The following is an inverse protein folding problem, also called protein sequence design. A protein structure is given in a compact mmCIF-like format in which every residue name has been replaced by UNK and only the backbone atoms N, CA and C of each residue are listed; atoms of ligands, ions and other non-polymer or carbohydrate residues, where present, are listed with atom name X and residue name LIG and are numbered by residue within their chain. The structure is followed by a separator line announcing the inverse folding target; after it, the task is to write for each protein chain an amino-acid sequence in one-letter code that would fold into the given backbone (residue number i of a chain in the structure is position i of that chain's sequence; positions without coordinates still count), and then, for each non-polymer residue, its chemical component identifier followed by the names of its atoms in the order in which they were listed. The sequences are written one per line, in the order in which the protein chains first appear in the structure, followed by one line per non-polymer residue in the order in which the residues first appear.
data_IF_487021048280
#
_entry.id   IF_487021048280
#
_cell.length_a   1.000
_cell.length_b   1.000
_cell.length_c   1.000
_cell.angle_alpha   90.00
_cell.angle_beta   90.00
_cell.angle_gamma   90.00
#
_symmetry.space_group_name_H-M   'P 1'
#
loop_
_entity.id
_entity.type
_entity.pdbx_description
1 polymer ?
#
# COMPACT_ATOMS: atom_id res chain seq x y z
N UNK A 1 -62.70 -22.70 12.66
CA UNK A 1 -61.08 -22.55 12.71
C UNK A 1 -60.57 -23.55 12.02
N UNK A 2 -60.57 -23.63 10.64
CA UNK A 2 -60.17 -24.72 9.50
C UNK A 2 -60.34 -24.72 8.92
N UNK A 3 -59.95 -23.87 8.12
CA UNK A 3 -60.12 -23.40 6.49
C UNK A 3 -59.02 -22.19 5.83
N UNK A 4 -57.61 -22.30 6.17
CA UNK A 4 -57.13 -21.38 5.56
C UNK A 4 -55.04 -21.68 5.92
N UNK A 5 -55.11 -23.43 5.38
CA UNK A 5 -54.18 -23.75 5.58
C UNK A 5 -53.97 -24.68 4.28
N UNK A 6 -55.05 -24.49 3.28
CA UNK A 6 -54.96 -25.64 1.92
C UNK A 6 -54.44 -24.52 0.27
N UNK A 7 -54.35 -23.50 0.67
CA UNK A 7 -54.10 -22.67 -0.47
C UNK A 7 -52.20 -22.23 -0.68
N UNK A 8 -51.42 -23.19 0.16
CA UNK A 8 -50.44 -22.65 -0.51
C UNK A 8 -49.57 -23.66 -1.26
N UNK A 9 -49.76 -24.92 -1.34
CA UNK A 9 -49.36 -25.88 -1.93
C UNK A 9 -49.28 -25.81 -3.54
N UNK A 10 -49.32 -24.90 -4.46
CA UNK A 10 -49.19 -24.50 -5.84
C UNK A 10 -48.28 -23.85 -6.58
N UNK A 11 -47.17 -24.23 -6.37
CA UNK A 11 -46.21 -23.06 -6.80
C UNK A 11 -45.38 -24.64 -7.62
N UNK A 12 -45.43 -24.89 -9.36
CA UNK A 12 -44.79 -26.22 -9.58
C UNK A 12 -43.46 -25.56 -9.92
N UNK A 13 -42.73 -26.27 -9.56
CA UNK A 13 -41.01 -26.71 -9.51
C UNK A 13 -40.29 -26.14 -10.39
N UNK A 14 -40.62 -25.59 -11.61
CA UNK A 14 -39.36 -25.14 -12.35
C UNK A 14 -39.16 -23.72 -12.15
N UNK A 15 -40.32 -22.88 -12.37
CA UNK A 15 -39.94 -21.80 -11.44
C UNK A 15 -39.09 -20.94 -10.15
N UNK A 16 -38.71 -21.93 -9.17
CA UNK A 16 -38.28 -22.00 -8.23
C UNK A 16 -37.13 -22.53 -8.41
N UNK A 17 -36.81 -23.72 -8.92
CA UNK A 17 -35.37 -24.31 -9.52
C UNK A 17 -34.42 -23.21 -10.13
N UNK A 18 -34.77 -22.28 -11.08
CA UNK A 18 -34.28 -21.21 -11.95
C UNK A 18 -34.14 -20.19 -11.02
N UNK A 19 -34.77 -20.17 -9.99
CA UNK A 19 -34.23 -18.72 -9.13
C UNK A 19 -33.92 -19.57 -8.18
N UNK A 20 -33.80 -20.11 -7.55
CA UNK A 20 -32.55 -20.90 -6.29
C UNK A 20 -31.16 -21.13 -7.49
N UNK A 21 -31.16 -21.58 -8.99
CA UNK A 21 -29.71 -22.02 -9.98
C UNK A 21 -29.77 -20.58 -10.33
N UNK A 22 -29.89 -19.07 -10.09
CA UNK A 22 -29.49 -18.12 -10.11
C UNK A 22 -28.99 -17.21 -8.31
N UNK A 23 -29.42 -18.13 -7.77
CA UNK A 23 -29.01 -17.53 -6.53
C UNK A 23 -27.64 -18.08 -5.70
N UNK A 24 -27.16 -19.32 -6.38
CA UNK A 24 -26.02 -19.91 -6.11
C UNK A 24 -25.19 -19.27 -5.81
N UNK A 25 -24.24 -19.07 -4.50
CA UNK A 25 -23.26 -17.81 -4.48
C UNK A 25 -22.31 -18.27 -5.54
N UNK A 26 -21.44 -17.59 -6.18
CA UNK A 26 -20.68 -17.89 -7.23
C UNK A 26 -19.79 -18.71 -6.47
N UNK A 27 -19.45 -19.70 -6.94
CA UNK A 27 -18.21 -20.48 -5.98
C UNK A 27 -17.35 -19.05 -5.92
N UNK A 28 -17.23 -19.30 -4.84
CA UNK A 28 -15.70 -18.39 -4.52
C UNK A 28 -14.65 -19.18 -5.06
N UNK A 29 -13.96 -18.64 -5.99
CA UNK A 29 -12.52 -19.03 -6.74
C UNK A 29 -12.11 -19.49 -5.37
N UNK A 30 -11.83 -20.68 -5.72
CA UNK A 30 -10.54 -21.77 -4.11
C UNK A 30 -9.53 -21.16 -4.91
N UNK A 31 -9.09 -19.74 -4.04
CA UNK A 31 -7.91 -18.91 -4.12
C UNK A 31 -7.19 -20.14 -2.79
N UNK A 32 -6.72 -20.61 -4.14
CA UNK A 32 -5.26 -21.32 -3.18
C UNK A 32 -4.30 -20.77 -2.17
N UNK A 33 -4.61 -21.20 -0.85
CA UNK A 33 -4.35 -20.24 0.14
C UNK A 33 -2.71 -20.16 0.02
N UNK A 34 -2.20 -20.76 -0.55
CA UNK A 34 -0.65 -20.95 -0.90
C UNK A 34 -0.13 -20.32 -2.05
N UNK A 35 -0.49 -19.57 -2.90
CA UNK A 35 -0.60 -19.10 -4.08
C UNK A 35 0.88 -17.59 -3.92
N UNK A 36 1.72 -17.90 -4.13
CA UNK A 36 2.42 -16.41 -3.75
C UNK A 36 1.82 -15.03 -4.80
N UNK A 37 1.21 -14.40 -3.69
CA UNK A 37 0.42 -12.84 -4.15
C UNK A 37 1.43 -11.78 -4.54
N UNK A 38 1.06 -11.44 -5.73
CA UNK A 38 2.53 -10.23 -6.20
C UNK A 38 1.84 -8.99 -5.09
N UNK A 39 2.69 -8.49 -4.53
CA UNK A 39 2.45 -7.48 -3.43
C UNK A 39 2.43 -6.20 -4.95
N UNK A 40 1.56 -5.42 -4.22
CA UNK A 40 0.80 -4.30 -4.71
C UNK A 40 0.58 -2.66 -4.17
N UNK A 41 0.88 -3.32 -2.84
CA UNK A 41 1.19 -2.24 -1.77
C UNK A 41 1.95 -1.51 -1.00
N UNK A 42 1.93 -0.15 -1.84
CA UNK A 42 3.16 1.38 -1.35
C UNK A 42 3.04 1.21 0.16
N UNK A 43 4.17 1.74 0.72
CA UNK A 43 4.72 1.84 2.34
C UNK A 43 6.16 2.30 2.75
N UNK A 44 6.58 2.45 3.63
CA UNK A 44 7.85 2.91 4.00
C UNK A 44 8.03 2.29 5.20
N UNK A 45 9.58 2.19 5.77
CA UNK A 45 10.00 1.52 6.58
C UNK A 45 9.51 2.85 7.84
N UNK A 46 9.70 2.47 9.21
CA UNK A 46 8.89 3.86 10.30
C UNK A 46 10.23 4.57 10.45
N UNK A 47 11.66 4.21 9.93
CA UNK A 47 12.99 5.28 10.31
C UNK A 47 12.83 6.47 9.00
N UNK A 48 12.32 5.86 8.21
CA UNK A 48 12.06 6.87 6.59
C UNK A 48 11.48 8.58 7.47
N UNK A 49 12.22 9.57 7.05
CA UNK A 49 11.71 10.92 7.11
C UNK A 49 10.24 11.39 6.34
N UNK A 50 9.77 11.95 6.87
CA UNK A 50 8.55 12.74 6.05
C UNK A 50 8.69 14.12 6.39
N UNK A 51 8.45 15.32 5.71
CA UNK A 51 8.65 16.74 5.90
C UNK A 51 7.06 17.15 6.75
N UNK A 52 7.04 17.65 7.47
CA UNK A 52 5.96 18.43 8.27
C UNK A 52 5.98 19.89 8.64
N UNK A 53 5.08 20.34 8.87
CA UNK A 53 5.24 22.10 9.83
C UNK A 53 6.43 21.89 10.56
N UNK A 54 6.60 20.91 11.04
CA UNK A 54 7.34 21.52 12.23
C UNK A 54 9.00 20.47 12.17
N UNK A 55 9.43 20.48 10.89
CA UNK A 55 10.51 19.91 10.39
C UNK A 55 10.31 18.36 10.18
N UNK A 56 11.07 17.50 9.83
CA UNK A 56 11.34 15.77 9.67
C UNK A 56 11.15 15.22 10.46
N UNK A 57 10.36 14.30 10.53
CA UNK A 57 9.53 13.21 12.03
C UNK A 57 10.02 12.14 10.99
N UNK A 58 10.22 11.14 11.80
CA UNK A 58 10.04 9.53 11.44
C UNK A 58 8.84 9.00 11.15
N UNK A 59 8.37 8.49 10.15
CA UNK A 59 7.06 7.89 9.79
C UNK A 59 6.03 7.36 10.92
N UNK A 60 6.76 5.85 11.65
CA UNK A 60 6.92 6.11 12.78
C UNK A 60 5.96 6.56 13.94
N UNK A 61 6.19 7.54 13.89
CA UNK A 61 5.86 9.19 14.34
C UNK A 61 4.69 9.60 14.28
N UNK A 62 4.53 9.61 13.03
CA UNK A 62 3.31 10.35 12.12
C UNK A 62 2.05 10.03 13.00
N UNK A 63 1.27 10.77 13.19
CA UNK A 63 -0.05 11.09 13.65
C UNK A 63 -1.19 11.48 12.82
N UNK A 64 -1.99 11.02 12.76
CA UNK A 64 -3.30 11.78 12.32
C UNK A 64 -3.63 13.39 12.99
N UNK A 65 -3.72 14.06 11.45
CA UNK A 65 -4.10 15.44 11.85
C UNK A 65 -2.74 16.06 11.50
N UNK A 66 -1.52 15.07 11.49
CA UNK A 66 -0.29 16.26 11.35
C UNK A 66 -0.35 16.63 10.08
N UNK A 67 0.20 17.83 10.09
CA UNK A 67 0.44 18.59 8.56
C UNK A 67 1.77 18.41 7.83
N UNK A 68 1.56 17.51 6.66
CA UNK A 68 2.71 17.19 5.89
C UNK A 68 3.30 18.32 4.74
N UNK A 69 4.20 18.77 4.66
CA UNK A 69 4.65 19.93 3.59
C UNK A 69 4.75 18.88 2.18
N UNK A 70 3.89 19.13 1.15
CA UNK A 70 3.78 19.11 0.02
C UNK A 70 5.00 19.28 -0.96
N UNK A 71 5.59 18.64 -2.16
CA UNK A 71 6.29 19.10 -3.01
C UNK A 71 6.28 20.70 -3.45
N UNK A 72 4.99 21.08 -3.39
CA UNK A 72 4.82 22.81 -3.99
C UNK A 72 5.03 23.76 -2.55
N UNK A 73 5.36 23.03 -1.40
CA UNK A 73 5.52 23.53 0.05
C UNK A 73 4.19 24.30 0.56
N UNK A 74 3.06 23.78 0.12
CA UNK A 74 1.49 23.60 0.89
C UNK A 74 1.70 22.70 2.21
N UNK A 75 0.93 23.04 3.18
CA UNK A 75 0.53 21.85 4.29
C UNK A 75 -0.72 21.15 3.53
N UNK A 76 -0.52 20.04 3.86
CA UNK A 76 -1.82 19.20 3.75
C UNK A 76 -1.88 17.95 5.32
N UNK A 77 -3.25 17.86 5.68
CA UNK A 77 -3.55 17.03 6.96
C UNK A 77 -3.25 15.75 6.34
N UNK A 78 -2.97 15.29 7.35
CA UNK A 78 -2.83 13.50 7.43
C UNK A 78 -4.26 12.63 7.67
N UNK A 79 -5.19 12.38 7.17
CA UNK A 79 -6.52 11.76 7.38
C UNK A 79 -6.58 10.55 7.61
N UNK A 80 -5.09 9.60 7.07
CA UNK A 80 -5.73 8.11 7.27
C UNK A 80 -4.54 7.59 7.50
N UNK A 81 -3.47 6.70 8.24
CA UNK A 81 -2.72 5.65 8.79
C UNK A 81 -2.49 4.46 9.14
N UNK A 82 -2.14 3.78 8.15
CA UNK A 82 -1.89 2.14 8.70
C UNK A 82 -0.95 1.48 8.95
N UNK A 83 -0.58 0.33 9.92
CA UNK A 83 0.80 -0.27 9.83
C UNK A 83 0.36 -2.04 9.19
N UNK A 84 1.37 -2.40 8.28
CA UNK A 84 1.21 -3.24 8.00
C UNK A 84 2.29 -4.20 8.49
N UNK A 85 2.04 -4.80 9.42
CA UNK A 85 3.10 -6.01 10.04
C UNK A 85 3.41 -7.43 9.06
N UNK A 86 4.53 -7.29 8.76
CA UNK A 86 4.43 -8.66 7.65
C UNK A 86 5.71 -9.89 8.67
N UNK A 87 5.05 -10.71 8.95
CA UNK A 87 6.20 -12.29 9.38
C UNK A 87 7.13 -12.39 8.26
N UNK A 88 8.02 -12.96 9.48
CA UNK A 88 8.71 -14.23 8.85
C UNK A 88 8.17 -15.38 7.41
N UNK A 89 6.92 -15.75 8.21
CA UNK A 89 6.40 -16.48 7.46
C UNK A 89 5.63 -16.48 5.90
N UNK A 90 5.26 -14.99 6.05
CA UNK A 90 4.91 -14.43 5.28
C UNK A 90 5.67 -13.44 4.32
N UNK A 91 6.50 -13.29 4.38
CA UNK A 91 7.42 -13.00 3.86
C UNK A 91 8.35 -14.13 2.91
N UNK A 92 8.63 -15.09 3.43
CA UNK A 92 9.17 -16.20 2.81
C UNK A 92 8.50 -16.77 2.25
N UNK A 93 6.70 -16.53 2.35
CA UNK A 93 5.97 -17.15 0.98
C UNK A 93 5.90 -15.77 -0.25
N UNK A 94 5.76 -15.06 0.66
CA UNK A 94 6.01 -13.93 -1.18
C UNK A 94 7.11 -12.65 -1.15
N UNK A 95 7.76 -13.54 -1.51
CA UNK A 95 9.29 -12.64 -1.95
C UNK A 95 9.09 -11.31 -2.24
N UNK A 96 7.86 -11.04 -3.23
CA UNK A 96 7.42 -9.68 -3.82
C UNK A 96 7.73 -8.56 -3.15
N UNK A 97 7.18 -9.01 -1.08
CA UNK A 97 6.85 -8.09 -0.51
C UNK A 97 8.48 -7.57 0.02
N UNK A 98 9.32 -8.07 0.20
CA UNK A 98 10.47 -8.30 0.51
C UNK A 98 10.61 -6.61 0.43
N UNK A 99 11.31 -5.77 1.50
CA UNK A 99 11.59 -4.20 0.96
C UNK A 99 12.48 -3.95 -0.16
N UNK A 100 12.35 -2.98 -0.73
CA UNK A 100 13.98 -2.34 -1.41
C UNK A 100 14.17 -1.26 -0.46
N UNK A 101 15.92 -0.99 -0.65
CA UNK A 101 16.61 0.29 0.04
C UNK A 101 17.19 0.60 -0.84
N UNK A 102 17.11 2.06 -0.92
CA UNK A 102 17.54 3.19 -1.34
C UNK A 102 18.35 3.60 -0.83
N UNK A 103 19.92 3.39 -1.05
CA UNK A 103 21.01 4.13 -0.49
C UNK A 103 21.22 5.81 -0.39
N UNK A 104 21.77 6.43 0.64
CA UNK A 104 21.63 7.73 0.51
C UNK A 104 22.59 8.40 -0.61
N UNK A 105 22.08 9.45 -0.89
CA UNK A 105 22.79 9.58 -2.42
C UNK A 105 22.74 9.24 -3.58
N UNK A 106 21.11 8.00 -3.55
CA UNK A 106 20.95 7.40 -5.07
C UNK A 106 20.76 7.63 -6.61
N UNK A 107 20.25 9.49 -5.95
CA UNK A 107 19.89 10.13 -7.32
C UNK A 107 20.42 10.92 -7.04
N UNK A 108 21.90 11.65 -6.50
CA UNK A 108 22.90 12.04 -6.69
C UNK A 108 22.04 14.11 -5.73
N UNK A 109 23.11 14.77 -5.77
CA UNK A 109 23.06 15.91 -4.85
C UNK A 109 22.73 15.56 -3.38
N UNK A 110 23.00 14.63 -2.77
CA UNK A 110 22.69 14.62 -1.48
C UNK A 110 20.88 13.99 -1.33
N UNK A 111 20.55 13.21 -2.18
CA UNK A 111 19.00 12.47 -2.29
C UNK A 111 18.57 10.99 -2.24
N UNK A 112 18.50 10.36 -1.60
CA UNK A 112 18.31 10.53 -0.10
C UNK A 112 19.44 11.21 0.74
N UNK A 113 18.77 11.94 1.98
CA UNK A 113 19.76 12.29 2.76
C UNK A 113 19.96 11.20 3.44
N UNK A 114 19.62 10.24 3.57
CA UNK A 114 19.70 9.66 4.48
C UNK A 114 19.09 8.13 3.46
N UNK A 115 19.63 6.17 3.93
CA UNK A 115 19.23 5.68 3.90
C UNK A 115 17.77 5.28 3.54
N UNK A 116 16.96 5.31 2.67
CA UNK A 116 15.12 4.78 3.24
C UNK A 116 14.77 3.51 2.55
N UNK A 117 13.98 2.84 3.06
CA UNK A 117 13.51 1.36 2.68
C UNK A 117 12.20 1.31 2.72
N UNK A 118 11.86 1.35 1.23
CA UNK A 118 10.05 1.58 1.41
C UNK A 118 9.63 -0.33 0.56
N UNK A 119 8.36 -0.07 0.08
CA UNK A 119 7.76 -1.22 -0.52
C UNK A 119 7.93 -1.01 -1.85
N UNK A 120 8.09 -2.44 -2.45
CA UNK A 120 8.09 -2.41 -4.17
C UNK A 120 7.62 -1.53 -5.05
N UNK A 121 6.36 -1.60 -4.48
CA UNK A 121 5.70 -1.00 -5.57
C UNK A 121 5.10 0.73 -4.86
N UNK A 122 6.35 1.24 -3.73
CA UNK A 122 6.66 2.61 -3.67
C UNK A 122 6.48 3.49 -4.81
N UNK A 123 5.80 4.47 -4.92
CA UNK A 123 6.22 5.28 -6.43
C UNK A 123 7.30 6.42 -5.40
N UNK A 124 8.06 6.75 -6.48
CA UNK A 124 9.49 7.80 -6.07
C UNK A 124 9.93 8.30 -7.30
N UNK A 125 10.09 9.55 -6.74
CA UNK A 125 10.64 10.59 -8.29
C UNK A 125 12.27 10.52 -7.90
N UNK A 126 13.24 10.11 -8.76
CA UNK A 126 14.60 10.53 -8.87
C UNK A 126 14.99 11.81 -8.93
N UNK A 127 14.12 12.79 -9.61
CA UNK A 127 14.54 14.13 -10.06
C UNK A 127 13.87 14.93 -9.02
N UNK A 128 14.48 15.71 -8.62
CA UNK A 128 13.93 16.90 -7.48
C UNK A 128 13.05 18.08 -7.83
N UNK A 129 12.95 18.30 -9.38
CA UNK A 129 12.38 19.11 -10.10
C UNK A 129 11.41 19.09 -11.20
N UNK A 130 11.21 17.52 -11.64
CA UNK A 130 10.20 16.93 -11.81
C UNK A 130 9.26 15.79 -11.70
N UNK A 131 8.01 16.37 -10.85
CA UNK A 131 7.23 15.74 -9.84
C UNK A 131 6.52 14.81 -10.86
N UNK A 132 6.22 14.87 -12.31
CA UNK A 132 5.88 14.04 -13.16
C UNK A 132 6.25 12.88 -13.31
N UNK A 133 7.85 12.68 -12.97
CA UNK A 133 8.30 11.47 -12.85
C UNK A 133 8.81 10.59 -11.85
N UNK A 134 7.64 9.53 -11.48
CA UNK A 134 7.71 9.06 -10.71
C UNK A 134 7.94 7.30 -11.49
N UNK A 135 8.73 6.54 -10.62
CA UNK A 135 9.21 4.86 -11.10
C UNK A 135 8.77 4.36 -9.85
N UNK A 136 8.51 2.90 -9.86
CA UNK A 136 8.81 2.22 -8.54
C UNK A 136 9.37 1.89 -7.76
N UNK A 137 10.05 1.71 -6.48
CA UNK A 137 11.09 1.49 -6.04
C UNK A 137 11.65 0.06 -6.57
N UNK A 138 10.84 -0.98 -7.27
CA UNK A 138 11.37 -1.91 -8.13
C UNK A 138 11.77 -1.92 -9.19
N UNK A 139 11.45 -0.67 -9.81
CA UNK A 139 12.38 -0.13 -10.98
C UNK A 139 13.55 0.22 -10.81
N UNK A 140 13.08 0.84 -9.64
CA UNK A 140 15.03 1.22 -9.31
C UNK A 140 15.76 0.76 -8.97
N UNK A 141 15.91 -1.27 -8.90
CA UNK A 141 16.63 -1.86 -8.98
C UNK A 141 16.73 -2.64 -9.85
N UNK A 142 16.45 -2.10 -11.24
CA UNK A 142 16.66 -2.49 -12.43
C UNK A 142 17.94 -1.33 -12.93
N UNK A 143 17.68 -0.35 -12.69
CA UNK A 143 18.63 0.78 -12.87
C UNK A 143 19.93 0.62 -11.78
N UNK A 144 19.80 -0.32 -10.92
CA UNK A 144 20.91 -0.01 -10.09
C UNK A 144 21.15 0.77 -8.94
N UNK A 145 20.11 1.77 -8.77
CA UNK A 145 19.95 2.58 -8.16
C UNK A 145 19.41 2.27 -6.74
N UNK A 146 18.99 1.15 -6.32
CA UNK A 146 18.22 0.53 -5.66
C UNK A 146 18.40 -1.35 -5.34
N UNK A 147 18.20 -1.73 -3.97
CA UNK A 147 18.41 -2.97 -4.18
C UNK A 147 17.22 -3.61 -3.11
N UNK A 148 17.20 -5.05 -3.21
CA UNK A 148 15.72 -6.06 -1.97
C UNK A 148 16.64 -6.17 -1.30
N UNK A 149 16.01 -6.00 -0.43
CA UNK A 149 16.68 -6.36 1.53
C UNK A 149 15.98 -7.79 1.60
N UNK A 150 16.69 -8.60 2.08
CA UNK A 150 16.25 -9.67 2.81
C UNK A 150 15.89 -9.62 4.03
N UNK A 151 14.55 -9.37 4.98
CA UNK A 151 14.37 -9.30 6.22
C UNK A 151 13.29 -10.37 6.55
N UNK A 152 13.24 -11.17 8.03
CA UNK A 152 12.67 -11.94 8.64
C UNK A 152 11.42 -11.22 9.56
N UNK A 153 11.60 -10.20 9.02
CA UNK A 153 10.07 -9.49 9.83
C UNK A 153 10.32 -7.72 9.38
N UNK A 154 9.12 -7.23 9.23
CA UNK A 154 8.67 -5.96 9.10
C UNK A 154 7.67 -5.06 9.20
N UNK A 155 7.47 -3.83 9.82
CA UNK A 155 5.98 -3.33 9.17
C UNK A 155 6.26 -1.80 8.14
N UNK A 156 5.46 -2.18 7.41
CA UNK A 156 4.97 -0.74 6.67
C UNK A 156 4.41 0.13 7.01
N UNK A 157 4.99 1.60 6.71
CA UNK A 157 3.61 2.36 7.22
C UNK A 157 3.29 3.32 6.47
N UNK A 158 2.01 3.26 6.17
CA UNK A 158 0.88 4.22 4.99
C UNK A 158 0.40 5.30 5.69
N UNK A 159 0.08 6.04 4.98
CA UNK A 159 -0.94 7.44 5.30
C UNK A 159 -1.15 8.30 3.82
N UNK A 160 -2.10 8.57 3.78
CA UNK A 160 -2.46 9.62 3.10
C UNK A 160 -2.99 10.72 3.72
N UNK A 161 -3.69 11.88 2.82
CA UNK A 161 -4.10 13.06 3.09
C UNK A 161 -5.38 13.44 2.46
N UNK A 162 -6.30 12.23 2.48
CA UNK A 162 -7.37 12.51 1.80
C UNK A 162 -7.71 12.68 0.46
N UNK A 163 -6.85 13.11 -0.27
CA UNK A 163 -6.28 13.04 -1.82
C UNK A 163 -4.98 12.86 -1.81
N UNK A 164 -4.70 12.31 -3.22
CA UNK A 164 -3.47 12.08 -3.57
C UNK A 164 -2.24 13.10 -3.53
N UNK A 165 -1.21 12.87 -2.95
CA UNK A 165 -0.09 14.12 -2.66
C UNK A 165 1.09 13.61 -3.00
N UNK A 166 1.70 14.52 -3.32
CA UNK A 166 3.44 14.30 -3.79
C UNK A 166 4.31 15.30 -2.26
N UNK A 167 4.85 14.33 -1.77
CA UNK A 167 5.41 15.05 -0.30
C UNK A 167 6.67 14.56 -0.22
N UNK A 168 7.75 14.93 0.41
CA UNK A 168 9.55 15.09 0.31
C UNK A 168 9.16 14.11 1.79
N UNK A 169 10.20 12.97 1.31
CA UNK A 169 10.93 12.09 2.15
C UNK A 169 12.24 11.95 2.18
N UNK A 170 13.25 12.11 3.01
CA UNK A 170 14.57 12.22 2.74
C UNK A 170 15.29 13.06 2.04
N UNK A 171 13.88 13.68 0.91
CA UNK A 171 14.59 15.06 0.34
C UNK A 171 13.95 14.23 -1.07
N UNK A 172 13.69 13.05 -1.34
CA UNK A 172 12.94 12.59 -2.08
C UNK A 172 11.66 12.96 -2.53
N UNK A 173 11.19 13.08 -3.40
CA UNK A 173 10.13 13.17 -4.14
C UNK A 173 8.62 11.72 -4.16
N UNK A 174 7.93 11.45 -3.45
CA UNK A 174 6.87 10.48 -3.01
C UNK A 174 5.51 10.58 -3.44
N UNK A 175 4.85 9.62 -3.95
CA UNK A 175 3.29 9.71 -3.71
C UNK A 175 2.94 9.13 -2.02
N UNK A 176 2.26 9.82 -1.84
CA UNK A 176 0.89 8.76 -0.99
C UNK A 176 -0.17 9.45 -0.86
#
# INVERSE_FOLDING_TARGET
MKRMLSELTRFDGPVLQSLLDGLAPKAREDIEPDAPVEWNLPGFLGKTRVGTAFGDLPIEALRLRDDIRTASGALVRVEWIDKLHLDEDFLAKHPSAQPIRIPANAFGQGRPMTEMTVSPCQMVSPDAHVASRFVSARDLCAQSRAHRVQSTGLTYYRFHCGAPATVRMEGVLVRV
#
